data_IF_024314873213
#
_entry.id   IF_024314873213
#
_cell.length_a   1.000
_cell.length_b   1.000
_cell.length_c   1.000
_cell.angle_alpha   90.00
_cell.angle_beta   90.00
_cell.angle_gamma   90.00
#
_symmetry.space_group_name_H-M   'P 1'
#
loop_
_entity.id
_entity.type
_entity.pdbx_description
1 polymer ?
#
# COMPACT_ATOMS: atom_id res chain seq x y z
N UNK A 1 -19.44 35.38 1.66
CA UNK A 1 -19.18 35.45 2.91
C UNK A 1 -17.65 35.44 3.54
N UNK A 2 -17.55 36.32 4.08
CA UNK A 2 -15.49 36.21 4.47
C UNK A 2 -15.64 35.12 5.53
N UNK A 3 -14.63 34.26 5.53
CA UNK A 3 -14.63 33.85 6.74
C UNK A 3 -14.07 34.32 7.85
N UNK A 4 -14.81 34.50 9.09
CA UNK A 4 -14.71 35.43 9.87
C UNK A 4 -12.85 34.57 10.63
N UNK A 5 -12.07 35.83 10.97
CA UNK A 5 -10.48 35.29 11.46
C UNK A 5 -10.72 34.70 12.34
N UNK A 6 -11.77 34.81 13.40
CA UNK A 6 -12.41 33.88 14.83
C UNK A 6 -12.68 32.65 14.23
N UNK A 7 -13.28 32.40 13.01
CA UNK A 7 -13.95 30.67 12.58
C UNK A 7 -12.06 29.82 12.55
N UNK A 8 -11.66 30.59 11.47
CA UNK A 8 -10.35 30.61 11.21
C UNK A 8 -9.61 29.99 12.35
N UNK A 9 -9.11 30.75 13.01
CA UNK A 9 -8.49 30.63 14.22
C UNK A 9 -8.93 28.87 15.00
N UNK A 10 -10.14 29.04 15.26
CA UNK A 10 -10.64 28.34 16.03
C UNK A 10 -10.56 26.69 15.26
N UNK A 11 -10.54 26.60 14.14
CA UNK A 11 -10.50 25.27 13.20
C UNK A 11 -9.34 24.96 13.12
N UNK A 12 -8.09 26.29 13.15
CA UNK A 12 -6.94 26.10 12.94
C UNK A 12 -6.39 25.28 14.84
N UNK A 13 -6.75 25.81 15.74
CA UNK A 13 -6.35 25.55 17.05
C UNK A 13 -7.22 23.69 16.93
N UNK A 14 -8.34 23.38 16.27
CA UNK A 14 -8.90 22.58 16.13
C UNK A 14 -8.16 21.33 15.36
N UNK A 15 -7.51 21.65 14.16
CA UNK A 15 -6.93 21.02 13.03
C UNK A 15 -5.45 20.20 14.24
N UNK A 16 -4.90 21.44 14.99
CA UNK A 16 -3.76 21.28 15.64
C UNK A 16 -4.41 20.60 16.61
N UNK A 17 -5.40 19.91 17.31
CA UNK A 17 -5.27 19.05 18.26
C UNK A 17 -6.01 18.02 17.79
N UNK A 18 -6.14 17.56 16.59
CA UNK A 18 -6.02 15.96 15.59
C UNK A 18 -5.28 15.05 16.55
N UNK A 19 -5.61 14.33 17.40
CA UNK A 19 -5.24 13.15 17.87
C UNK A 19 -4.51 12.35 17.23
N UNK A 20 -3.89 12.03 17.11
CA UNK A 20 -2.89 10.78 15.57
C UNK A 20 -2.79 10.07 16.24
N UNK A 21 -3.20 9.42 17.84
CA UNK A 21 -2.35 8.26 18.91
C UNK A 21 -4.01 7.41 18.44
N UNK A 22 -5.15 8.32 18.28
CA UNK A 22 -6.58 8.15 17.89
C UNK A 22 -6.19 7.03 16.83
N UNK A 23 -5.69 7.20 16.00
CA UNK A 23 -5.91 6.76 14.32
C UNK A 23 -6.32 7.05 13.63
N UNK A 24 -5.63 6.84 12.26
CA UNK A 24 -6.08 7.68 10.90
C UNK A 24 -7.69 7.62 11.03
N UNK A 25 -8.30 6.66 10.64
CA UNK A 25 -9.65 6.55 10.40
C UNK A 25 -9.96 7.96 11.17
N UNK A 26 -10.71 7.83 12.72
CA UNK A 26 -11.07 8.60 13.70
C UNK A 26 -10.53 10.68 13.33
N UNK A 27 -8.90 10.14 13.00
CA UNK A 27 -8.29 11.61 12.88
C UNK A 27 -8.96 12.45 11.68
N UNK A 28 -9.95 11.24 10.54
CA UNK A 28 -10.49 11.93 9.05
C UNK A 28 -11.53 12.43 9.31
N UNK A 29 -12.62 11.48 9.72
CA UNK A 29 -13.49 11.86 10.10
C UNK A 29 -13.62 13.50 10.92
N UNK A 30 -12.36 13.45 11.93
CA UNK A 30 -12.91 15.08 12.53
C UNK A 30 -11.96 15.41 12.06
N UNK A 31 -11.50 15.60 10.98
CA UNK A 31 -10.84 17.08 9.87
C UNK A 31 -12.07 16.85 9.36
N UNK A 32 -12.81 16.16 8.33
CA UNK A 32 -14.46 16.29 7.67
C UNK A 32 -14.96 16.89 8.39
N UNK A 33 -15.49 16.49 10.00
CA UNK A 33 -16.43 17.32 10.80
C UNK A 33 -15.58 18.89 11.12
N UNK A 34 -14.59 19.13 10.72
CA UNK A 34 -13.55 20.33 11.20
C UNK A 34 -14.34 21.27 9.84
N UNK A 35 -13.96 20.75 8.59
CA UNK A 35 -14.01 21.45 7.47
C UNK A 35 -15.50 21.88 7.06
N UNK A 36 -16.48 20.70 7.54
CA UNK A 36 -17.37 20.94 7.25
C UNK A 36 -18.27 22.84 8.13
N UNK A 37 -17.86 22.53 9.53
CA UNK A 37 -18.13 23.39 10.21
C UNK A 37 -17.18 25.23 9.95
N UNK A 38 -16.07 24.88 9.55
CA UNK A 38 -15.85 26.42 8.75
C UNK A 38 -15.82 26.80 8.09
N UNK A 39 -16.32 26.02 6.98
CA UNK A 39 -16.54 26.40 5.56
C UNK A 39 -18.23 26.61 5.71
N UNK A 40 -19.18 26.29 7.12
CA UNK A 40 -20.22 26.43 6.96
C UNK A 40 -20.90 25.96 5.82
N UNK A 41 -20.82 24.55 5.43
CA UNK A 41 -21.47 23.59 4.87
C UNK A 41 -22.20 23.16 5.15
N UNK A 42 -23.07 22.51 4.15
CA UNK A 42 -24.04 21.63 4.33
C UNK A 42 -23.55 19.94 4.78
N UNK A 43 -22.71 19.99 3.71
CA UNK A 43 -21.94 18.38 3.88
C UNK A 43 -20.45 18.37 3.48
N UNK A 44 -19.35 17.92 3.94
CA UNK A 44 -18.63 17.52 2.96
C UNK A 44 -17.82 15.97 2.99
N UNK A 45 -17.32 15.51 1.88
CA UNK A 45 -16.79 14.31 1.55
C UNK A 45 -15.03 14.01 1.31
N UNK A 46 -14.76 13.07 1.32
CA UNK A 46 -13.07 12.91 0.83
C UNK A 46 -13.26 11.68 0.04
N UNK A 47 -12.97 11.59 -0.99
CA UNK A 47 -12.13 10.67 -1.86
C UNK A 47 -10.90 10.01 -1.72
N UNK A 48 -10.64 8.81 -1.83
CA UNK A 48 -9.24 8.39 -1.86
C UNK A 48 -8.69 7.92 -3.03
N UNK A 49 -7.91 8.08 -4.11
CA UNK A 49 -7.57 7.20 -5.52
C UNK A 49 -7.22 5.51 -4.31
N UNK A 50 -7.73 4.58 -5.28
CA UNK A 50 -7.51 3.14 -4.50
C UNK A 50 -6.15 2.79 -5.52
N UNK A 51 -5.79 0.99 -5.40
CA UNK A 51 -4.35 0.82 -6.52
C UNK A 51 -4.43 0.82 -7.69
N UNK A 52 -5.65 1.07 -8.22
CA UNK A 52 -6.28 0.87 -10.16
C UNK A 52 -6.22 2.74 -10.49
N UNK A 53 -6.39 3.45 -9.67
CA UNK A 53 -6.16 4.77 -9.78
C UNK A 53 -7.22 5.16 -9.80
N UNK A 54 -8.70 4.50 -9.27
CA UNK A 54 -10.24 5.01 -9.24
C UNK A 54 -10.07 5.90 -7.91
N UNK A 55 -11.16 7.09 -7.91
CA UNK A 55 -11.32 7.29 -6.78
C UNK A 55 -12.50 6.70 -5.72
N UNK A 56 -12.44 6.84 -4.67
CA UNK A 56 -13.27 6.19 -3.71
C UNK A 56 -13.57 6.51 -2.65
N UNK A 57 -14.69 6.72 -2.37
CA UNK A 57 -15.16 7.68 -1.03
C UNK A 57 -14.02 6.88 0.33
N UNK A 58 -14.08 8.29 0.66
CA UNK A 58 -13.10 7.08 2.21
C UNK A 58 -13.77 8.01 3.47
N UNK A 59 -14.39 9.11 3.42
CA UNK A 59 -15.02 9.46 4.33
C UNK A 59 -15.99 10.98 4.34
N UNK A 60 -16.78 10.87 4.88
CA UNK A 60 -18.25 11.52 4.75
C UNK A 60 -18.49 12.60 6.38
N UNK A 61 -19.59 13.80 5.83
CA UNK A 61 -19.39 14.60 7.10
C UNK A 61 -20.86 14.08 7.65
N UNK A 62 -21.85 13.35 6.74
CA UNK A 62 -22.98 12.64 7.07
C UNK A 62 -23.16 12.18 6.28
N UNK A 63 -24.90 11.12 6.28
CA UNK A 63 -25.36 10.34 5.55
C UNK A 63 -25.60 10.41 4.19
N UNK A 64 -26.21 12.39 3.77
CA UNK A 64 -26.33 12.68 2.60
C UNK A 64 -24.76 12.72 1.98
N UNK A 65 -23.73 13.15 2.48
CA UNK A 65 -22.51 13.58 1.84
C UNK A 65 -22.20 12.35 1.42
N UNK A 66 -22.02 11.38 2.20
CA UNK A 66 -21.63 9.48 2.05
C UNK A 66 -22.13 9.51 0.74
N UNK A 67 -23.89 9.25 0.66
CA UNK A 67 -24.74 9.08 -0.18
C UNK A 67 -24.09 9.60 -1.79
N UNK A 68 -23.92 10.99 -1.56
CA UNK A 68 -22.99 12.02 -3.00
C UNK A 68 -21.82 11.20 -3.30
N UNK A 69 -21.12 10.88 -2.12
CA UNK A 69 -20.00 10.23 -2.74
C UNK A 69 -19.65 9.02 -3.94
N UNK A 70 -20.72 8.21 -2.55
CA UNK A 70 -20.56 6.53 -3.63
C UNK A 70 -21.30 7.19 -4.64
N UNK A 71 -22.29 8.23 -5.04
CA UNK A 71 -23.03 7.95 -6.37
C UNK A 71 -22.12 8.88 -7.41
N UNK A 72 -20.78 9.51 -7.05
CA UNK A 72 -20.22 10.23 -7.72
C UNK A 72 -19.06 8.94 -7.86
N UNK A 73 -18.65 7.85 -7.31
CA UNK A 73 -17.48 7.13 -7.21
C UNK A 73 -18.47 5.72 -8.59
N UNK A 74 -19.55 5.45 -8.25
CA UNK A 74 -19.88 5.09 -8.96
C UNK A 74 -20.03 5.02 -10.64
N UNK A 75 -20.71 6.52 -10.59
CA UNK A 75 -20.50 7.53 -12.10
C UNK A 75 -19.03 7.79 -12.83
N UNK A 76 -18.13 7.57 -11.60
CA UNK A 76 -16.97 8.15 -12.20
C UNK A 76 -16.84 9.42 -12.81
N UNK A 77 -18.09 10.15 -11.75
CA UNK A 77 -17.79 11.82 -13.07
C UNK A 77 -18.34 12.87 -11.55
N UNK A 78 -18.44 14.26 -11.76
CA UNK A 78 -18.79 14.94 -10.79
C UNK A 78 -17.67 15.92 -10.36
N UNK A 79 -17.73 17.13 -9.79
CA UNK A 79 -16.62 18.19 -9.48
C UNK A 79 -15.80 17.58 -8.92
N UNK A 80 -15.65 16.15 -8.28
CA UNK A 80 -14.61 15.59 -7.60
C UNK A 80 -13.63 15.21 -8.65
N UNK A 81 -14.05 14.35 -9.28
CA UNK A 81 -13.29 13.66 -10.84
C UNK A 81 -12.61 14.74 -11.71
N UNK A 82 -13.46 16.44 -11.95
CA UNK A 82 -12.67 16.66 -12.64
C UNK A 82 -11.55 17.97 -11.35
N UNK A 83 -11.84 18.08 -10.01
CA UNK A 83 -10.95 18.38 -9.33
C UNK A 83 -9.71 17.50 -9.29
N UNK A 84 -9.61 16.19 -9.39
CA UNK A 84 -8.47 15.27 -9.28
C UNK A 84 -7.61 15.05 -10.77
N UNK A 85 -8.45 15.40 -11.54
CA UNK A 85 -7.60 15.31 -13.26
C UNK A 85 -7.41 16.30 -13.55
N UNK A 86 -7.86 17.75 -13.27
CA UNK A 86 -7.46 18.97 -13.58
C UNK A 86 -6.33 19.26 -12.78
N UNK A 87 -6.41 18.90 -11.46
CA UNK A 87 -5.21 18.99 -10.42
C UNK A 87 -5.84 20.41 -9.60
N UNK A 88 -7.27 21.03 -9.73
CA UNK A 88 -7.60 22.59 -9.65
C UNK A 88 -8.87 22.80 -8.66
N UNK A 89 -8.90 23.45 -8.17
CA UNK A 89 -10.40 23.56 -7.58
C UNK A 89 -11.26 24.00 -8.65
N UNK A 90 -12.25 23.14 -8.57
CA UNK A 90 -13.79 23.15 -8.99
C UNK A 90 -14.90 23.91 -8.15
N UNK A 91 -15.07 24.88 -8.59
CA UNK A 91 -16.08 25.64 -8.24
C UNK A 91 -17.73 25.01 -8.37
N UNK A 92 -18.90 24.65 -8.42
CA UNK A 92 -20.41 24.60 -9.05
C UNK A 92 -20.70 25.15 -8.23
N UNK A 93 -21.72 26.36 -9.18
CA UNK A 93 -22.44 27.49 -8.13
C UNK A 93 -23.86 26.96 -8.03
N UNK A 94 -24.29 26.17 -9.21
CA UNK A 94 -25.70 26.05 -8.90
C UNK A 94 -25.69 24.26 -9.96
N UNK A 95 -25.52 23.23 -9.74
CA UNK A 95 -26.03 21.97 -10.59
C UNK A 95 -27.21 22.15 -11.37
N UNK A 96 -28.25 22.94 -11.24
CA UNK A 96 -29.49 23.44 -11.80
C UNK A 96 -29.08 23.95 -13.46
N UNK A 97 -28.16 24.43 -13.87
CA UNK A 97 -27.61 24.98 -15.11
C UNK A 97 -27.39 24.48 -15.92
N UNK A 98 -27.56 24.70 -17.18
CA UNK A 98 -27.30 23.95 -18.91
C UNK A 98 -26.21 23.36 -18.32
N UNK A 99 -25.92 21.89 -18.85
CA UNK A 99 -24.62 21.37 -19.16
C UNK A 99 -24.33 20.43 -18.00
N UNK A 100 -25.09 19.97 -16.78
CA UNK A 100 -24.15 18.78 -16.29
C UNK A 100 -25.53 18.27 -15.94
N UNK A 101 -26.25 17.32 -16.82
CA UNK A 101 -27.83 16.40 -16.63
C UNK A 101 -27.33 15.64 -15.38
N UNK A 102 -26.60 14.59 -15.84
CA UNK A 102 -26.15 13.83 -14.59
C UNK A 102 -25.57 13.88 -13.03
N UNK A 103 -24.50 14.44 -13.50
CA UNK A 103 -24.37 14.45 -11.97
C UNK A 103 -25.39 15.76 -11.03
N UNK A 104 -26.00 16.37 -11.74
CA UNK A 104 -26.99 17.59 -11.61
C UNK A 104 -28.37 16.37 -10.65
N UNK A 105 -28.27 15.20 -11.35
CA UNK A 105 -29.52 14.79 -11.05
C UNK A 105 -28.72 13.97 -9.47
N UNK A 106 -27.83 13.14 -9.48
CA UNK A 106 -27.16 12.87 -8.46
C UNK A 106 -27.03 14.27 -7.50
N UNK A 107 -26.78 15.47 -7.33
CA UNK A 107 -26.48 16.00 -6.30
C UNK A 107 -27.93 16.81 -5.30
N UNK A 108 -28.78 16.89 -7.00
CA UNK A 108 -30.13 17.11 -6.50
C UNK A 108 -30.42 16.32 -5.79
N UNK A 109 -30.38 14.83 -5.63
CA UNK A 109 -31.28 13.60 -5.23
C UNK A 109 -30.63 14.00 -4.04
N UNK A 110 -29.34 13.88 -3.67
CA UNK A 110 -28.84 13.92 -2.26
C UNK A 110 -29.33 15.30 -1.42
N UNK A 111 -29.89 16.48 -2.02
CA UNK A 111 -30.47 17.40 -1.60
C UNK A 111 -29.14 18.62 -1.71
N UNK A 112 -28.51 18.26 -2.56
CA UNK A 112 -27.22 19.65 -3.06
C UNK A 112 -27.84 20.34 -4.10
N UNK A 113 -27.36 21.35 -4.16
CA UNK A 113 -27.05 22.22 -5.34
C UNK A 113 -25.91 22.74 -5.68
N UNK A 114 -24.94 23.04 -4.58
CA UNK A 114 -23.63 23.90 -5.16
C UNK A 114 -22.26 22.89 -4.20
N UNK A 115 -21.61 22.75 -4.97
CA UNK A 115 -20.24 22.05 -4.67
C UNK A 115 -19.64 22.71 -5.08
N UNK A 116 -18.09 22.14 -3.93
CA UNK A 116 -16.92 22.92 -4.12
C UNK A 116 -15.61 21.77 -4.33
N UNK A 117 -15.00 21.35 -5.09
CA UNK A 117 -14.23 20.25 -5.04
C UNK A 117 -12.61 20.48 -5.21
N UNK A 118 -11.69 20.46 -4.41
CA UNK A 118 -10.54 20.53 -3.92
C UNK A 118 -9.40 19.49 -4.00
N UNK A 119 -8.07 19.20 -5.22
CA UNK A 119 -7.32 18.19 -4.76
C UNK A 119 -6.92 18.09 -3.27
N UNK A 120 -6.57 16.60 -3.38
CA UNK A 120 -5.43 16.43 -2.14
C UNK A 120 -4.24 16.00 -2.47
N UNK A 121 -3.58 16.69 -2.64
CA UNK A 121 -2.06 16.32 -3.05
C UNK A 121 -1.18 16.01 -2.64
N UNK A 122 -0.45 14.95 -2.44
CA UNK A 122 0.82 14.56 -1.63
C UNK A 122 1.85 13.93 -2.73
N UNK A 123 3.42 14.67 -2.15
CA UNK A 123 4.81 14.40 -3.11
C UNK A 123 4.49 14.03 -4.76
N UNK A 124 3.77 15.44 -5.18
CA UNK A 124 4.14 15.83 -6.56
C UNK A 124 2.65 15.61 -7.30
N UNK A 125 1.81 14.32 -6.92
CA UNK A 125 0.60 14.17 -7.13
C UNK A 125 -0.71 14.20 -6.60
N UNK A 126 -2.54 13.95 -7.16
CA UNK A 126 -3.52 13.77 -6.39
C UNK A 126 -3.30 12.51 -6.15
N UNK A 127 -3.99 12.67 -4.57
CA UNK A 127 -4.22 11.36 -3.72
C UNK A 127 -5.47 11.21 -3.78
N UNK A 128 -6.51 12.06 -4.21
CA UNK A 128 -7.82 12.09 -3.91
C UNK A 128 -8.50 13.63 -3.75
N UNK A 129 -9.78 13.74 -3.35
CA UNK A 129 -10.12 14.92 -3.20
C UNK A 129 -11.15 15.43 -1.95
N UNK A 130 -11.17 16.70 -1.62
CA UNK A 130 -11.80 17.11 -0.54
C UNK A 130 -12.35 18.12 -1.07
N UNK A 131 -13.97 17.88 -0.52
CA UNK A 131 -15.36 17.98 -1.20
C UNK A 131 -16.50 18.35 -0.16
N UNK A 132 -16.97 19.97 -0.87
CA UNK A 132 -17.72 20.25 0.34
C UNK A 132 -19.24 20.99 -0.71
N UNK A 133 -20.39 20.77 -0.15
CA UNK A 133 -21.86 21.14 -0.28
C UNK A 133 -22.56 22.04 0.48
N UNK A 134 -22.90 22.60 -0.74
CA UNK A 134 -24.30 23.41 -0.10
C UNK A 134 -25.86 22.63 -0.74
N UNK A 135 -26.54 23.32 -0.05
CA UNK A 135 -28.12 22.68 -0.40
C UNK A 135 -28.65 24.06 -1.30
N UNK A 136 -28.15 25.16 -1.31
CA UNK A 136 -28.82 26.25 -1.50
C UNK A 136 -27.79 26.94 -2.79
N UNK A 137 -28.39 27.27 -3.43
CA UNK A 137 -26.96 27.86 -4.66
C UNK A 137 -25.68 28.77 -4.07
N UNK A 138 -24.98 28.80 -4.11
CA UNK A 138 -23.63 29.35 -3.54
C UNK A 138 -22.57 29.17 -4.55
N UNK A 139 -22.26 30.73 -4.24
CA UNK A 139 -20.87 31.62 -5.46
C UNK A 139 -19.68 31.42 -4.22
N UNK A 140 -19.03 30.11 -4.27
CA UNK A 140 -17.84 29.81 -3.71
C UNK A 140 -16.72 31.01 -3.72
N UNK A 141 -16.55 31.85 -2.41
CA UNK A 141 -15.54 32.97 -2.87
C UNK A 141 -14.01 32.32 -2.66
N UNK A 142 -12.80 33.44 -2.89
CA UNK A 142 -11.69 32.80 -2.90
C UNK A 142 -11.05 32.61 -1.56
N UNK A 143 -11.28 33.33 -0.42
CA UNK A 143 -11.46 32.75 0.98
C UNK A 143 -12.02 31.36 1.16
N UNK A 144 -13.14 30.77 0.53
CA UNK A 144 -13.32 29.18 1.09
C UNK A 144 -13.03 28.49 0.29
N UNK A 145 -12.49 28.48 -0.96
CA UNK A 145 -11.56 28.17 -1.79
C UNK A 145 -10.22 27.86 -1.03
N UNK A 146 -9.64 28.77 -0.32
CA UNK A 146 -8.20 29.02 0.17
C UNK A 146 -8.29 28.03 1.64
N UNK A 147 -9.32 27.58 2.06
CA UNK A 147 -10.10 27.14 3.38
C UNK A 147 -10.19 25.71 3.21
N UNK A 148 -10.70 25.40 2.29
CA UNK A 148 -10.74 24.36 1.91
C UNK A 148 -9.65 23.39 1.21
N UNK A 149 -8.27 23.90 0.33
CA UNK A 149 -7.33 23.34 -0.14
C UNK A 149 -6.40 23.77 1.76
N UNK A 150 -6.98 24.41 2.16
CA UNK A 150 -5.72 23.82 3.60
C UNK A 150 -6.44 22.57 3.97
N UNK A 151 -6.93 22.44 4.28
CA UNK A 151 -7.79 21.64 5.00
C UNK A 151 -7.54 20.40 3.96
N UNK A 152 -7.46 19.84 3.05
CA UNK A 152 -7.11 19.32 1.99
C UNK A 152 -5.28 19.48 2.14
N UNK A 153 -4.59 20.00 2.14
CA UNK A 153 -3.22 19.54 2.42
C UNK A 153 -2.95 19.05 3.96
N UNK A 154 -3.95 19.42 4.95
CA UNK A 154 -3.91 18.64 6.59
C UNK A 154 -4.21 17.32 5.84
N UNK A 155 -5.06 16.93 5.02
CA UNK A 155 -5.90 15.41 4.91
C UNK A 155 -4.57 14.80 4.07
N UNK A 156 -3.85 15.49 3.82
CA UNK A 156 -2.34 15.02 2.36
C UNK A 156 -1.64 14.69 3.57
N UNK A 157 -1.06 15.72 4.68
CA UNK A 157 -0.21 15.92 5.61
C UNK A 157 -0.36 14.02 6.53
N UNK A 158 -1.69 13.69 7.33
CA UNK A 158 -2.54 12.63 7.61
C UNK A 158 -2.01 11.51 7.54
N UNK A 159 -2.20 11.50 5.93
CA UNK A 159 -1.74 10.18 5.43
C UNK A 159 -0.58 9.80 4.75
N UNK A 160 0.26 10.86 4.62
CA UNK A 160 1.64 11.17 4.65
C UNK A 160 2.39 10.61 5.25
N UNK A 161 2.02 10.83 6.74
CA UNK A 161 2.23 10.26 7.95
C UNK A 161 2.11 8.81 8.85
N UNK A 162 0.90 8.79 8.01
CA UNK A 162 0.24 7.07 8.12
C UNK A 162 0.95 6.54 7.19
N UNK A 163 1.31 6.34 6.39
CA UNK A 163 1.69 6.03 5.08
C UNK A 163 3.21 5.38 5.41
N UNK A 164 3.97 6.72 6.15
CA UNK A 164 5.57 6.68 6.76
C UNK A 164 5.59 5.55 7.84
N UNK A 165 4.47 6.01 9.06
CA UNK A 165 4.38 5.30 10.45
C UNK A 165 4.19 3.57 9.98
N UNK A 166 3.26 3.21 9.10
CA UNK A 166 2.98 1.94 8.69
C UNK A 166 4.61 1.26 7.86
N UNK A 167 4.53 1.97 7.27
CA UNK A 167 6.34 1.76 6.22
C UNK A 167 7.28 1.45 7.00
N UNK A 168 7.47 2.01 8.39
CA UNK A 168 8.30 2.29 9.20
C UNK A 168 8.55 1.03 9.93
N UNK A 169 6.86 0.89 10.38
CA UNK A 169 6.29 -0.07 11.57
C UNK A 169 6.62 -1.51 11.17
N UNK A 170 6.66 -1.77 9.68
CA UNK A 170 6.55 -3.30 8.66
C UNK A 170 8.25 -3.33 8.67
N UNK A 171 9.09 -2.41 8.46
CA UNK A 171 10.03 -2.72 8.24
C UNK A 171 10.55 -2.88 9.51
N UNK A 172 10.59 -2.18 10.74
CA UNK A 172 11.10 -2.53 12.16
C UNK A 172 10.61 -4.15 12.69
N UNK A 173 9.75 -4.09 12.31
CA UNK A 173 9.18 -6.13 12.86
C UNK A 173 9.62 -6.87 11.32
N UNK A 174 9.82 -6.78 10.17
CA UNK A 174 10.78 -7.47 9.28
C UNK A 174 12.44 -7.65 10.01
N UNK A 175 12.94 -6.58 10.33
CA UNK A 175 13.96 -6.64 11.03
C UNK A 175 14.61 -7.41 12.28
N UNK A 176 13.02 -7.17 13.05
CA UNK A 176 12.98 -7.86 14.24
C UNK A 176 12.93 -9.18 14.23
N UNK A 177 11.89 -9.59 12.97
CA UNK A 177 11.85 -11.44 12.63
C UNK A 177 13.11 -11.55 12.36
N UNK A 178 13.98 -11.30 11.60
CA UNK A 178 15.18 -11.51 10.90
C UNK A 178 15.85 -12.03 12.11
N UNK A 179 16.23 -10.96 13.00
CA UNK A 179 17.34 -11.10 13.98
C UNK A 179 16.70 -12.50 15.23
N UNK A 180 15.33 -12.41 15.18
CA UNK A 180 15.13 -13.39 16.15
C UNK A 180 15.05 -14.29 15.26
N UNK A 181 15.22 -14.98 14.01
CA UNK A 181 15.68 -15.87 13.35
C UNK A 181 16.96 -16.56 13.48
N UNK A 182 18.12 -15.30 12.87
CA UNK A 182 19.31 -15.47 12.90
C UNK A 182 19.58 -16.25 14.57
N UNK A 183 19.38 -15.85 15.50
CA UNK A 183 19.42 -15.70 16.85
C UNK A 183 19.05 -17.71 17.56
N UNK A 184 18.01 -17.61 16.76
CA UNK A 184 17.49 -19.14 17.13
C UNK A 184 18.05 -19.72 15.75
N UNK A 185 18.41 -19.63 15.46
CA UNK A 185 19.08 -20.21 14.10
C UNK A 185 20.95 -20.67 14.81
N UNK A 186 21.09 -19.65 15.61
CA UNK A 186 22.97 -19.73 16.15
C UNK A 186 22.65 -20.79 17.10
N UNK A 187 21.79 -20.58 17.96
CA UNK A 187 21.66 -20.92 19.43
C UNK A 187 21.73 -22.99 18.87
N UNK A 188 20.57 -23.00 18.03
CA UNK A 188 20.23 -24.36 17.21
C UNK A 188 21.57 -24.97 16.67
N UNK A 189 22.53 -24.30 15.52
CA UNK A 189 23.43 -24.80 15.28
C UNK A 189 24.71 -24.95 16.60
N UNK A 190 24.66 -24.71 17.82
CA UNK A 190 25.40 -24.57 18.85
C UNK A 190 25.06 -26.15 19.60
N UNK A 191 23.55 -26.23 20.00
CA UNK A 191 22.90 -27.50 20.22
C UNK A 191 24.03 -28.93 19.03
N UNK A 192 23.75 -28.66 17.96
CA UNK A 192 23.88 -29.37 17.38
C UNK A 192 25.80 -29.87 17.07
N UNK A 193 26.49 -28.96 17.07
CA UNK A 193 27.73 -28.83 17.03
C UNK A 193 28.06 -29.67 19.00
N UNK A 194 27.46 -29.14 19.54
CA UNK A 194 27.57 -30.18 21.25
C UNK A 194 27.09 -31.54 20.84
N UNK A 195 25.81 -31.85 20.26
CA UNK A 195 25.58 -33.37 20.33
C UNK A 195 25.81 -34.29 18.91
N UNK A 196 26.42 -33.45 18.06
CA UNK A 196 26.54 -34.21 17.03
C UNK A 196 28.29 -33.99 16.39
N UNK A 197 28.90 -33.30 17.22
CA UNK A 197 30.07 -33.48 17.11
C UNK A 197 30.63 -32.94 15.63
N UNK A 198 29.43 -31.69 14.87
CA UNK A 198 29.56 -30.68 13.98
C UNK A 198 30.47 -29.69 13.93
N UNK A 199 31.27 -29.33 12.90
CA UNK A 199 31.53 -27.64 12.86
C UNK A 199 30.33 -26.86 12.50
N UNK A 200 30.20 -25.41 12.76
CA UNK A 200 29.87 -24.29 12.38
C UNK A 200 28.80 -24.77 11.33
N UNK A 201 29.67 -25.32 10.04
CA UNK A 201 29.38 -25.08 8.61
C UNK A 201 28.04 -25.90 7.94
N UNK A 202 28.71 -27.38 8.62
CA UNK A 202 28.20 -28.73 8.89
C UNK A 202 26.68 -28.80 9.85
N UNK A 203 26.56 -28.12 11.06
CA UNK A 203 25.96 -27.58 11.59
C UNK A 203 24.26 -26.98 10.74
N UNK A 204 24.75 -26.14 10.08
CA UNK A 204 23.84 -25.09 9.33
C UNK A 204 23.65 -25.81 8.20
N UNK A 205 24.48 -26.85 7.42
CA UNK A 205 23.93 -27.73 6.12
C UNK A 205 22.74 -28.11 6.53
N UNK A 206 22.90 -29.08 8.49
CA UNK A 206 21.91 -30.12 8.72
C UNK A 206 21.03 -29.61 9.03
N UNK A 207 20.36 -28.36 9.56
CA UNK A 207 19.49 -27.76 9.64
C UNK A 207 18.50 -27.24 8.34
N UNK A 208 20.24 -26.81 7.27
CA UNK A 208 19.09 -26.60 6.21
C UNK A 208 18.96 -27.45 4.79
N UNK A 209 19.38 -28.89 5.37
CA UNK A 209 19.21 -30.03 4.82
C UNK A 209 17.57 -30.43 5.00
N UNK A 210 17.73 -30.66 6.55
CA UNK A 210 16.06 -30.83 7.17
C UNK A 210 14.93 -29.80 6.66
N UNK A 211 15.32 -28.73 6.31
CA UNK A 211 14.28 -27.45 6.29
C UNK A 211 13.86 -27.96 4.39
N UNK A 212 15.16 -28.02 3.75
CA UNK A 212 14.29 -28.29 2.41
C UNK A 212 13.69 -29.51 2.11
N UNK A 213 13.83 -30.63 2.99
CA UNK A 213 13.18 -32.18 2.67
C UNK A 213 11.55 -31.68 3.50
N UNK A 214 11.60 -31.07 4.19
CA UNK A 214 10.36 -30.95 4.72
C UNK A 214 9.48 -29.75 4.33
N UNK A 215 9.78 -29.03 3.42
CA UNK A 215 9.32 -27.72 2.94
C UNK A 215 9.29 -26.67 3.85
N UNK A 216 9.89 -26.50 4.88
CA UNK A 216 10.10 -25.67 6.09
C UNK A 216 10.89 -24.57 6.42
N UNK A 217 11.08 -23.42 6.80
CA UNK A 217 11.90 -22.68 7.16
C UNK A 217 13.16 -23.03 8.04
N UNK A 218 14.16 -22.84 7.95
CA UNK A 218 15.54 -23.27 8.41
C UNK A 218 15.26 -22.64 9.93
N UNK A 219 14.72 -21.21 10.55
CA UNK A 219 13.99 -21.32 11.61
C UNK A 219 13.05 -22.11 12.34
N UNK A 220 12.00 -22.28 11.56
CA UNK A 220 11.49 -23.63 12.05
C UNK A 220 11.79 -25.26 12.57
N UNK A 221 12.75 -25.24 11.62
CA UNK A 221 13.80 -26.43 12.02
C UNK A 221 14.46 -25.93 13.50
N UNK A 222 15.17 -24.83 13.53
CA UNK A 222 15.89 -24.64 14.40
C UNK A 222 15.09 -24.97 15.68
N UNK A 223 14.03 -24.36 16.02
CA UNK A 223 13.14 -24.14 17.06
C UNK A 223 12.92 -25.51 17.75
N UNK A 224 12.74 -26.13 16.78
CA UNK A 224 12.67 -27.82 16.91
C UNK A 224 13.75 -28.68 17.76
N UNK A 225 15.01 -28.03 17.27
CA UNK A 225 16.20 -28.46 17.76
C UNK A 225 16.51 -28.27 19.31
N UNK A 226 15.78 -26.63 19.63
CA UNK A 226 16.42 -26.29 20.87
C UNK A 226 14.75 -26.78 21.82
N UNK A 227 13.60 -27.40 21.14
CA UNK A 227 12.70 -28.18 21.83
C UNK A 227 12.65 -29.82 22.37
N UNK A 228 13.64 -29.84 21.95
CA UNK A 228 14.60 -31.15 22.07
C UNK A 228 14.20 -32.29 20.97
N UNK A 229 13.60 -31.56 19.87
CA UNK A 229 12.90 -33.00 18.91
C UNK A 229 14.19 -33.08 18.44
N UNK A 230 14.50 -34.54 18.04
CA UNK A 230 15.72 -34.96 16.85
C UNK A 230 15.62 -35.19 15.39
N UNK A 231 16.40 -34.13 15.21
CA UNK A 231 16.31 -34.36 13.70
C UNK A 231 16.62 -35.24 13.13
N UNK A 232 15.61 -35.65 12.34
CA UNK A 232 16.05 -37.23 11.08
C UNK A 232 16.90 -37.24 10.85
N UNK A 233 17.12 -38.83 10.92
CA UNK A 233 18.96 -39.09 9.80
C UNK A 233 18.76 -38.64 8.75
N UNK A 234 19.70 -38.15 8.41
CA UNK A 234 20.39 -37.89 6.81
C UNK A 234 19.87 -38.50 5.77
N UNK A 235 18.75 -37.89 5.25
CA UNK A 235 18.35 -38.78 3.83
C UNK A 235 19.06 -39.25 3.15
N UNK A 236 19.80 -40.61 3.13
CA UNK A 236 20.11 -41.20 2.30
C UNK A 236 19.34 -41.16 1.17
N UNK A 237 19.34 -40.32 -0.18
CA UNK A 237 18.69 -40.57 -1.21
C UNK A 237 17.59 -40.70 -1.43
N UNK A 238 16.96 -39.67 -1.18
CA UNK A 238 15.31 -39.38 -1.53
C UNK A 238 15.76 -39.11 -3.16
N UNK A 239 15.09 -40.27 -4.18
CA UNK A 239 14.77 -39.44 -5.83
C UNK A 239 13.76 -38.05 -5.80
N UNK A 240 14.56 -37.40 -6.62
CA UNK A 240 14.21 -36.08 -6.95
C UNK A 240 12.61 -36.30 -7.87
N UNK A 241 11.51 -35.76 -7.38
CA UNK A 241 10.36 -35.43 -7.82
C UNK A 241 10.49 -33.70 -8.14
N UNK A 242 11.44 -33.04 -7.99
CA UNK A 242 11.73 -31.17 -7.32
C UNK A 242 12.31 -31.14 -8.61
N UNK A 243 13.02 -31.19 -9.51
CA UNK A 243 13.77 -30.67 -10.24
C UNK A 243 12.85 -29.42 -11.46
N UNK A 244 11.45 -30.10 -11.57
CA UNK A 244 10.13 -29.59 -12.87
C UNK A 244 9.81 -28.19 -12.03
N UNK A 245 9.98 -28.38 -10.60
CA UNK A 245 8.73 -27.27 -9.65
C UNK A 245 9.94 -26.37 -9.37
N UNK A 246 11.40 -26.75 -9.62
CA UNK A 246 12.60 -25.98 -9.36
C UNK A 246 13.12 -25.03 -10.45
N UNK A 247 12.43 -25.07 -11.85
CA UNK A 247 12.61 -24.47 -12.61
C UNK A 247 11.13 -23.40 -13.47
N UNK A 248 9.88 -24.04 -12.54
CA UNK A 248 8.79 -23.03 -12.68
C UNK A 248 8.64 -22.22 -11.56
N UNK A 249 9.40 -22.56 -10.47
CA UNK A 249 9.81 -21.27 -9.15
C UNK A 249 10.85 -20.35 -9.89
N UNK A 250 12.03 -20.77 -10.34
CA UNK A 250 12.46 -19.61 -11.33
C UNK A 250 11.93 -19.17 -12.16
N UNK A 251 11.52 -19.66 -13.07
CA UNK A 251 10.47 -18.65 -14.03
C UNK A 251 9.60 -17.21 -13.70
N UNK A 252 9.01 -17.82 -12.57
CA UNK A 252 7.76 -16.94 -12.04
C UNK A 252 8.69 -15.93 -10.88
N UNK A 253 10.02 -16.58 -10.47
CA UNK A 253 11.33 -15.41 -9.96
C UNK A 253 11.79 -14.31 -11.08
N UNK A 254 12.07 -14.65 -12.05
CA UNK A 254 12.06 -13.64 -12.90
C UNK A 254 11.45 -13.25 -13.32
N UNK A 255 9.93 -13.70 -13.52
CA UNK A 255 8.88 -12.63 -14.15
C UNK A 255 8.57 -11.74 -13.08
N UNK A 256 8.76 -12.02 -11.79
CA UNK A 256 8.06 -10.97 -10.75
C UNK A 256 9.37 -9.96 -11.32
N UNK A 257 10.51 -10.16 -10.91
CA UNK A 257 11.84 -9.05 -10.75
C UNK A 257 11.53 -8.16 -12.51
N UNK A 258 11.28 -9.18 -13.47
CA UNK A 258 11.23 -8.47 -14.55
C UNK A 258 9.31 -7.00 -14.64
N UNK A 259 8.65 -7.31 -13.53
CA UNK A 259 7.61 -6.07 -13.50
C UNK A 259 8.35 -5.18 -12.20
N UNK A 260 9.38 -5.71 -11.57
CA UNK A 260 9.91 -4.36 -10.48
C UNK A 260 10.39 -3.48 -10.92
N UNK A 261 11.13 -4.70 -12.95
CA UNK A 261 12.25 -3.64 -12.95
C UNK A 261 11.39 -2.71 -13.78
N UNK A 262 10.71 -3.02 -14.36
CA UNK A 262 9.36 -1.91 -15.59
C UNK A 262 8.79 -0.98 -14.63
N UNK A 263 8.57 -1.49 -13.54
CA UNK A 263 8.25 -0.42 -12.31
C UNK A 263 8.92 0.56 -12.12
N UNK A 264 10.10 0.22 -11.82
CA UNK A 264 11.07 1.14 -10.88
C UNK A 264 11.57 2.15 -12.32
N UNK A 265 11.37 1.55 -14.11
CA UNK A 265 11.69 2.54 -14.63
C UNK A 265 10.42 3.45 -14.74
N UNK A 266 9.55 3.05 -14.54
CA UNK A 266 8.02 4.43 -14.87
C UNK A 266 8.26 5.39 -13.88
N UNK A 267 8.86 4.70 -12.26
CA UNK A 267 9.38 5.97 -10.82
C UNK A 267 9.97 6.72 -11.28
N UNK A 268 11.11 6.54 -12.19
CA UNK A 268 12.01 7.06 -12.73
C UNK A 268 13.68 7.11 -11.90
N UNK A 269 13.58 5.45 -11.71
CA UNK A 269 14.58 5.15 -10.89
C UNK A 269 15.58 3.74 -12.01
N UNK A 270 16.09 4.44 -12.91
CA UNK A 270 17.03 3.54 -13.29
C UNK A 270 18.11 2.58 -13.16
N UNK A 271 18.70 2.84 -11.77
CA UNK A 271 19.69 2.13 -11.52
C UNK A 271 18.94 1.12 -10.62
N UNK A 272 18.19 1.17 -9.92
CA UNK A 272 16.95 -0.23 -9.16
C UNK A 272 16.43 -0.80 -10.28
N UNK A 273 16.20 -0.12 -11.47
CA UNK A 273 16.22 -0.98 -12.57
C UNK A 273 16.64 -2.02 -13.29
N UNK A 274 17.62 -1.68 -13.56
CA UNK A 274 18.88 -2.22 -13.64
C UNK A 274 19.07 -2.96 -12.83
N UNK A 275 19.32 -3.16 -11.82
CA UNK A 275 19.46 -4.08 -10.85
C UNK A 275 18.58 -5.37 -11.05
N UNK A 276 17.36 -4.80 -11.41
CA UNK A 276 15.71 -6.00 -11.42
C UNK A 276 16.13 -6.67 -12.18
N UNK A 277 16.34 -5.69 -13.47
CA UNK A 277 16.79 -6.81 -14.66
C UNK A 277 17.86 -7.56 -14.41
N UNK A 278 19.08 -7.48 -14.31
CA UNK A 278 20.39 -8.24 -13.92
C UNK A 278 19.79 -9.69 -13.10
N UNK A 279 18.82 -9.23 -12.29
CA UNK A 279 18.49 -10.40 -11.34
C UNK A 279 17.59 -11.79 -11.87
N UNK A 280 16.59 -11.02 -12.68
CA UNK A 280 15.81 -11.60 -13.33
C UNK A 280 16.98 -12.43 -14.59
N UNK A 281 17.80 -11.76 -15.14
CA UNK A 281 18.14 -12.81 -15.98
C UNK A 281 19.31 -13.66 -15.40
N UNK A 282 20.10 -13.41 -14.25
CA UNK A 282 20.33 -14.18 -13.33
C UNK A 282 19.73 -15.58 -13.05
N UNK A 283 18.36 -14.97 -12.76
CA UNK A 283 17.34 -16.40 -12.35
C UNK A 283 17.23 -17.11 -13.74
N UNK A 284 16.93 -16.35 -14.75
CA UNK A 284 16.46 -17.06 -16.02
C UNK A 284 17.69 -18.02 -16.23
N UNK A 285 18.77 -17.51 -16.58
CA UNK A 285 19.89 -18.47 -16.67
C UNK A 285 20.49 -19.43 -15.94
N UNK A 286 19.88 -19.14 -14.25
CA UNK A 286 19.87 -20.54 -13.52
C UNK A 286 18.29 -21.73 -13.86
N UNK A 287 16.96 -21.54 -14.42
CA UNK A 287 16.49 -22.17 -14.95
C UNK A 287 16.79 -22.78 -16.36
N UNK A 288 17.81 -21.97 -16.91
CA UNK A 288 17.92 -22.93 -18.09
C UNK A 288 18.98 -23.88 -18.11
N UNK A 289 19.91 -23.80 -17.04
CA UNK A 289 21.60 -24.54 -16.50
C UNK A 289 20.14 -26.00 -15.86
N UNK A 290 19.10 -25.82 -14.87
CA UNK A 290 18.51 -26.92 -14.27
C UNK A 290 17.46 -27.34 -15.65
N UNK A 291 17.21 -27.18 -16.40
CA UNK A 291 16.63 -27.57 -17.66
C UNK A 291 17.13 -28.63 -18.35
N UNK A 292 18.98 -27.84 -18.95
CA UNK A 292 19.47 -28.39 -19.47
C UNK A 292 20.02 -29.58 -18.97
N UNK A 293 20.22 -29.91 -17.50
CA UNK A 293 20.35 -30.87 -16.66
C UNK A 293 20.04 -32.45 -16.57
N UNK A 294 18.54 -31.72 -17.38
CA UNK A 294 17.59 -32.61 -17.12
C UNK A 294 17.72 -33.73 -18.79
N UNK A 295 18.15 -32.96 -19.82
CA UNK A 295 18.09 -33.35 -21.29
C UNK A 295 19.76 -34.05 -21.43
N UNK A 296 20.54 -34.75 -20.13
CA UNK A 296 21.78 -35.30 -20.56
C UNK A 296 21.58 -36.70 -19.99
N UNK A 297 21.31 -37.22 -21.40
CA UNK A 297 21.45 -39.02 -21.33
C UNK A 297 22.42 -39.51 -20.43
N UNK A 298 22.11 -39.97 -19.43
CA UNK A 298 22.66 -40.53 -18.44
C UNK A 298 23.68 -42.31 -19.22
N UNK A 299 24.91 -41.87 -19.80
CA UNK A 299 25.83 -42.79 -20.44
C UNK A 299 25.74 -44.35 -19.29
N UNK A 300 25.53 -45.17 -19.91
CA UNK A 300 25.75 -46.26 -19.30
C UNK A 300 27.41 -46.61 -19.26
N UNK A 301 27.75 -47.06 -18.04
CA UNK A 301 29.49 -47.56 -17.26
C UNK A 301 28.91 -48.84 -18.34
N UNK A 302 29.90 -49.42 -19.40
CA UNK A 302 29.55 -50.76 -19.37
C UNK A 302 31.04 -51.46 -18.64
N UNK A 303 30.17 -52.19 -18.30
CA UNK A 303 31.21 -53.56 -18.62
C UNK A 303 32.27 -53.78 -17.00
#
# INVERSE_FOLDING_TARGET
MRIEPAALARAIGALDAIDLDRGLVPSVLQLVAITKRLLDADGVGLMLVDAEGALRWAAASDQQAEQLEQAQEELAQGPCTDAFWQRAPVPVRDVTGEGAQEIAAVLLGASFRAALSVPVELAGGPIGTLDAYARGERAWNEGEVSALQACAGVVANLLGHAVAAFTQGRLARQLQLALEHRMVIEQAKGVLMAHELLDAAAAFERLRSVARSGRRTVAEVAREVLAGVPLPSSPTEATHPTRKLAVVAYQQAAGLHERLAALYEQLGHPDRARQEWQRAAAVRARAERERDSQHRPTTPQGS
#
